data_IF_427871451097
#
_entry.id   IF_427871451097
#
_cell.length_a   1.000
_cell.length_b   1.000
_cell.length_c   1.000
_cell.angle_alpha   90.00
_cell.angle_beta   90.00
_cell.angle_gamma   90.00
#
_symmetry.space_group_name_H-M   'P 1'
#
loop_
_entity.id
_entity.type
_entity.pdbx_description
1 polymer ?
#
# COMPACT_ATOMS: atom_id res chain seq x y z
N UNK A 1 -31.25 -33.44 33.17
CA UNK A 1 -30.72 -32.03 33.32
C UNK A 1 -29.78 -31.78 32.09
N UNK A 2 -29.90 -31.00 31.75
CA UNK A 2 -28.82 -29.67 30.70
C UNK A 2 -29.95 -28.54 30.09
N UNK A 3 -29.11 -27.62 30.41
CA UNK A 3 -29.62 -26.33 30.32
C UNK A 3 -29.83 -25.74 28.41
N UNK A 4 -31.23 -25.66 28.19
CA UNK A 4 -31.50 -24.60 27.33
C UNK A 4 -30.52 -23.42 27.42
N UNK A 5 -29.63 -22.75 26.65
CA UNK A 5 -28.62 -21.72 26.92
C UNK A 5 -29.83 -20.84 25.27
N UNK A 6 -30.36 -19.69 26.25
CA UNK A 6 -31.38 -18.90 25.37
C UNK A 6 -30.07 -17.81 24.84
N UNK A 7 -30.04 -17.84 23.43
CA UNK A 7 -29.19 -16.83 23.10
C UNK A 7 -29.91 -15.33 22.57
N UNK A 8 -29.68 -14.03 23.31
CA UNK A 8 -30.41 -12.97 23.24
C UNK A 8 -30.56 -12.38 22.01
N UNK A 9 -31.80 -11.85 21.27
CA UNK A 9 -31.98 -11.00 19.97
C UNK A 9 -31.36 -9.64 20.07
N UNK A 10 -30.35 -9.52 19.48
CA UNK A 10 -29.75 -7.61 19.07
C UNK A 10 -31.02 -7.37 18.43
N UNK A 11 -31.81 -6.39 19.19
CA UNK A 11 -32.27 -5.12 18.51
C UNK A 11 -31.35 -4.23 17.60
N UNK A 12 -31.76 -4.34 16.73
CA UNK A 12 -31.34 -3.19 15.77
C UNK A 12 -32.38 -1.62 16.05
N UNK A 13 -32.13 -0.80 16.47
CA UNK A 13 -32.98 0.48 16.24
C UNK A 13 -32.71 0.89 15.01
N UNK A 14 -33.89 1.39 14.47
CA UNK A 14 -34.06 2.20 13.24
C UNK A 14 -33.44 3.66 13.11
N UNK A 15 -33.17 3.93 12.12
CA UNK A 15 -32.80 5.84 11.73
C UNK A 15 -33.25 5.88 11.02
N UNK A 16 -34.51 6.58 10.74
CA UNK A 16 -35.09 6.90 9.99
C UNK A 16 -34.62 8.79 9.65
N UNK A 17 -34.17 9.28 9.31
CA UNK A 17 -33.95 10.89 8.78
C UNK A 17 -34.29 11.08 7.53
N UNK A 18 -35.29 10.97 7.09
CA UNK A 18 -36.30 11.87 5.61
C UNK A 18 -36.38 13.41 6.13
N UNK A 19 -35.39 14.43 5.18
CA UNK A 19 -36.03 15.89 5.11
C UNK A 19 -34.79 16.13 3.82
N UNK A 20 -34.77 16.32 2.52
CA UNK A 20 -35.75 16.93 2.04
C UNK A 20 -35.10 18.69 1.78
N UNK A 21 -35.60 18.96 0.77
CA UNK A 21 -35.72 20.34 -0.10
C UNK A 21 -34.72 21.03 -0.56
N UNK A 22 -34.52 21.71 -1.99
CA UNK A 22 -34.26 22.61 -2.40
C UNK A 22 -33.59 23.91 -2.03
N UNK A 23 -32.64 24.09 -3.44
CA UNK A 23 -31.76 25.19 -3.14
C UNK A 23 -31.09 26.01 -5.21
N UNK A 24 -32.15 26.44 -5.81
CA UNK A 24 -31.92 27.37 -6.89
C UNK A 24 -30.95 28.64 -6.74
N UNK A 25 -29.94 28.45 -8.12
CA UNK A 25 -29.49 29.89 -8.82
C UNK A 25 -28.44 30.72 -7.57
N UNK A 26 -27.46 31.47 -8.11
CA UNK A 26 -26.93 32.61 -8.93
C UNK A 26 -25.57 32.63 -9.20
N UNK A 27 -25.42 32.79 -10.46
CA UNK A 27 -24.11 33.14 -10.80
C UNK A 27 -23.89 34.65 -11.01
N UNK A 28 -22.70 34.91 -10.54
CA UNK A 28 -22.06 35.85 -10.73
C UNK A 28 -20.47 36.08 -11.97
N UNK A 29 -20.69 36.44 -13.03
CA UNK A 29 -19.24 36.70 -13.91
C UNK A 29 -19.09 38.54 -13.02
N UNK A 30 -17.49 38.00 -13.31
CA UNK A 30 -16.57 39.49 -12.82
C UNK A 30 -15.38 38.52 -12.52
N UNK A 31 -13.93 39.19 -12.89
CA UNK A 31 -13.59 39.82 -13.81
C UNK A 31 -12.02 39.57 -14.22
N UNK A 32 -11.69 39.29 -15.10
CA UNK A 32 -10.55 38.94 -15.61
C UNK A 32 -9.45 40.42 -14.96
N UNK A 33 -8.50 39.98 -13.90
CA UNK A 33 -7.12 40.58 -14.31
C UNK A 33 -6.49 40.18 -12.94
N UNK A 34 -5.19 39.06 -13.17
CA UNK A 34 -3.89 39.07 -12.99
C UNK A 34 -3.05 38.22 -13.16
N UNK A 35 -2.24 39.25 -14.44
CA UNK A 35 -0.78 38.67 -14.43
C UNK A 35 -0.01 38.58 -14.19
N UNK A 36 -0.40 37.21 -12.97
CA UNK A 36 1.40 37.04 -11.92
C UNK A 36 1.62 35.83 -12.78
N UNK A 37 2.98 35.64 -13.09
CA UNK A 37 3.68 34.89 -13.42
C UNK A 37 4.19 33.65 -11.98
N UNK A 38 2.92 33.26 -11.92
CA UNK A 38 3.27 31.59 -11.01
C UNK A 38 3.73 30.42 -12.02
N UNK A 39 4.77 30.37 -12.03
CA UNK A 39 5.65 29.29 -12.76
C UNK A 39 4.75 27.89 -11.74
N UNK A 40 3.49 26.83 -12.51
CA UNK A 40 3.35 25.98 -11.58
C UNK A 40 3.43 24.73 -12.51
N UNK A 41 4.85 24.59 -13.22
CA UNK A 41 4.76 22.87 -13.23
C UNK A 41 5.69 22.53 -12.39
N UNK A 42 5.65 21.26 -12.16
CA UNK A 42 6.26 20.53 -10.97
C UNK A 42 6.19 20.72 -9.78
N UNK A 43 4.72 20.84 -9.11
CA UNK A 43 4.56 19.92 -7.85
C UNK A 43 3.33 18.51 -7.95
N UNK A 44 3.44 18.09 -9.19
CA UNK A 44 2.66 16.94 -8.94
C UNK A 44 3.49 15.77 -9.47
N UNK A 45 5.03 15.43 -8.80
CA UNK A 45 6.02 14.42 -8.72
C UNK A 45 5.70 14.36 -6.95
N UNK A 46 5.75 15.03 -6.55
CA UNK A 46 5.89 15.18 -4.94
C UNK A 46 4.92 14.33 -4.09
N UNK A 47 4.20 14.24 -4.64
CA UNK A 47 2.47 13.76 -4.10
C UNK A 47 2.27 12.59 -4.33
N UNK A 48 2.96 11.99 -5.06
CA UNK A 48 2.89 10.27 -5.52
C UNK A 48 4.03 9.38 -4.92
N UNK A 49 5.19 10.05 -4.22
CA UNK A 49 6.35 9.08 -3.37
C UNK A 49 5.84 9.25 -1.98
N UNK A 50 4.28 8.86 -1.59
CA UNK A 50 4.24 8.42 -0.33
C UNK A 50 3.85 7.03 -0.05
N UNK A 51 4.55 6.32 -0.06
CA UNK A 51 4.60 4.87 0.30
C UNK A 51 5.85 4.01 -0.42
N UNK A 52 5.29 2.51 -0.46
CA UNK A 52 6.38 1.79 -0.76
C UNK A 52 7.59 1.91 -1.99
N UNK A 53 6.71 3.48 -2.88
CA UNK A 53 7.73 3.48 -4.10
C UNK A 53 9.06 3.80 -3.77
N UNK A 54 9.66 4.26 -3.43
CA UNK A 54 10.88 4.96 -3.17
C UNK A 54 11.79 3.60 -2.40
N UNK A 55 11.18 3.02 -1.92
CA UNK A 55 11.95 1.59 -1.89
C UNK A 55 12.07 0.90 -2.59
N UNK A 56 10.90 0.65 -3.50
CA UNK A 56 10.95 -0.55 -4.66
C UNK A 56 11.84 0.61 -5.94
N UNK A 57 11.85 1.71 -5.92
CA UNK A 57 12.38 1.99 -6.81
C UNK A 57 14.24 1.82 -6.75
N UNK A 58 14.61 2.42 -5.57
CA UNK A 58 15.89 1.50 -5.07
C UNK A 58 16.70 0.52 -5.21
N UNK A 59 15.21 -1.07 -5.02
CA UNK A 59 15.34 -1.85 -5.13
C UNK A 59 15.72 -2.04 -6.72
N UNK A 60 14.87 -2.05 -7.69
CA UNK A 60 15.04 -2.33 -9.43
C UNK A 60 16.18 -1.52 -9.35
N UNK A 61 16.31 -0.62 -8.94
CA UNK A 61 17.75 0.07 -9.42
C UNK A 61 19.18 -0.82 -8.86
N UNK A 62 19.12 -1.61 -8.03
CA UNK A 62 20.05 -2.45 -7.48
C UNK A 62 20.50 -3.08 -8.39
N UNK A 63 21.47 -4.24 -7.46
CA UNK A 63 21.85 -5.65 -8.54
C UNK A 63 20.61 -6.39 -9.16
N UNK A 64 20.42 -6.39 -11.02
CA UNK A 64 19.64 -7.21 -11.46
C UNK A 64 20.01 -8.76 -11.37
N UNK A 65 18.91 -9.44 -11.01
CA UNK A 65 18.99 -10.71 -10.74
C UNK A 65 19.57 -11.48 -12.14
N UNK A 66 20.00 -12.50 -12.19
CA UNK A 66 20.20 -13.46 -13.87
C UNK A 66 19.82 -14.88 -13.37
N UNK A 67 18.95 -15.15 -14.68
CA UNK A 67 18.06 -16.84 -14.99
C UNK A 67 17.73 -17.30 -13.29
N UNK A 68 17.89 -17.74 -12.57
CA UNK A 68 17.03 -18.44 -10.90
C UNK A 68 17.65 -17.77 -10.08
N UNK A 69 18.98 -16.50 -10.09
CA UNK A 69 19.74 -15.87 -9.24
C UNK A 69 18.19 -15.27 -8.39
N UNK A 70 18.58 -15.28 -6.96
CA UNK A 70 18.15 -14.64 -6.08
C UNK A 70 18.85 -13.54 -5.24
N UNK A 71 18.67 -12.43 -5.25
CA UNK A 71 19.57 -11.84 -4.91
C UNK A 71 18.46 -10.77 -3.26
N UNK A 72 19.35 -10.77 -2.80
CA UNK A 72 18.93 -10.70 -1.41
C UNK A 72 19.51 -8.94 -1.11
N UNK A 73 17.68 -8.29 -1.07
CA UNK A 73 17.50 -6.97 -0.38
C UNK A 73 16.97 -6.59 0.37
N UNK A 74 17.25 -7.72 1.67
CA UNK A 74 16.54 -7.46 2.86
C UNK A 74 17.12 -6.19 3.55
N UNK A 75 18.40 -6.03 3.36
CA UNK A 75 18.19 -4.13 3.96
C UNK A 75 18.48 -3.08 3.14
N UNK A 76 17.66 -3.44 2.38
CA UNK A 76 17.28 -2.08 1.46
C UNK A 76 15.37 -1.65 2.17
N UNK A 77 15.10 -2.89 2.16
CA UNK A 77 13.49 -3.34 2.98
C UNK A 77 13.95 -2.50 4.24
N UNK A 78 14.63 -3.09 5.05
CA UNK A 78 14.59 -2.62 6.13
C UNK A 78 15.18 -1.50 6.57
N UNK A 79 15.83 -0.07 5.71
CA UNK A 79 15.71 1.12 5.85
C UNK A 79 14.00 1.68 5.82
N UNK A 80 13.15 1.26 4.46
CA UNK A 80 12.31 1.86 5.11
C UNK A 80 11.07 1.11 5.81
N UNK A 81 11.47 -0.20 5.99
CA UNK A 81 10.11 -0.67 7.20
C UNK A 81 11.18 -1.17 7.99
N UNK A 82 11.99 -0.32 9.06
CA UNK A 82 12.50 -0.75 10.08
C UNK A 82 11.59 -1.48 10.96
N UNK A 83 12.20 -2.69 12.16
CA UNK A 83 11.67 -3.39 13.18
C UNK A 83 11.25 -2.42 13.84
N UNK A 84 9.88 -3.00 14.69
CA UNK A 84 8.96 -2.23 15.49
C UNK A 84 8.00 -1.51 14.55
N UNK A 85 7.59 -1.27 13.35
CA UNK A 85 7.05 -1.68 12.87
C UNK A 85 6.08 -2.07 12.40
N UNK A 86 4.87 -1.62 12.88
CA UNK A 86 3.29 -2.38 13.06
C UNK A 86 3.19 -2.72 11.88
N UNK A 87 2.60 -4.10 12.04
CA UNK A 87 1.82 -4.51 10.76
C UNK A 87 0.62 -3.54 10.00
N UNK A 88 -0.21 -2.83 10.64
CA UNK A 88 -1.21 -2.12 10.16
C UNK A 88 -0.18 -0.82 9.28
N UNK A 89 0.48 0.02 9.48
CA UNK A 89 1.58 0.25 8.39
C UNK A 89 2.49 -0.07 7.69
N UNK A 90 2.62 -1.45 7.79
CA UNK A 90 3.09 -2.15 6.59
C UNK A 90 1.87 -2.59 5.55
N UNK A 91 0.59 -2.80 5.81
CA UNK A 91 -0.46 -3.11 4.87
C UNK A 91 -0.85 -1.75 4.43
N UNK A 92 -0.46 -0.35 5.15
CA UNK A 92 -1.20 0.96 4.60
C UNK A 92 0.31 0.94 3.49
N UNK A 93 1.46 1.07 3.41
CA UNK A 93 2.74 1.07 2.62
C UNK A 93 2.29 0.61 1.85
N UNK A 94 1.95 -0.54 1.48
CA UNK A 94 1.92 -1.52 0.23
C UNK A 94 0.61 -1.34 -0.39
N UNK A 95 -0.53 -1.19 0.26
CA UNK A 95 -1.65 -0.89 0.03
C UNK A 95 -1.70 0.05 -1.07
N UNK A 96 -1.18 1.32 -0.85
CA UNK A 96 -0.61 2.37 -1.74
C UNK A 96 -0.24 2.15 -3.18
N UNK A 97 0.51 1.45 -3.23
CA UNK A 97 1.38 0.93 -4.69
C UNK A 97 0.58 -0.07 -5.39
N UNK A 98 0.15 0.51 -6.75
CA UNK A 98 -0.33 -0.36 -7.56
C UNK A 98 0.39 -1.59 -8.23
N UNK A 99 1.54 -1.79 -8.18
CA UNK A 99 1.96 -2.96 -8.12
C UNK A 99 2.19 -3.80 -7.42
N UNK A 100 2.47 -3.56 -6.01
CA UNK A 100 2.55 -4.44 -4.92
C UNK A 100 0.81 -5.07 -4.67
N UNK A 101 1.47 -6.55 -3.98
CA UNK A 101 0.19 -7.88 -3.48
C UNK A 101 0.58 -8.09 -2.41
N UNK A 102 -0.13 -8.32 -1.16
CA UNK A 102 -0.34 -8.54 -0.31
C UNK A 102 -0.72 -10.34 -0.45
N UNK A 103 0.45 -11.00 -0.18
CA UNK A 103 0.20 -12.79 -1.01
C UNK A 103 -0.48 -13.47 0.17
N UNK A 104 0.27 -13.21 1.65
CA UNK A 104 -0.11 -13.40 2.94
C UNK A 104 -0.18 -12.64 3.82
N UNK A 105 -1.23 -13.00 4.74
CA UNK A 105 -1.29 -12.14 5.92
C UNK A 105 -1.99 -13.02 7.13
N UNK A 106 -1.47 -12.81 7.99
CA UNK A 106 -1.61 -13.91 9.11
C UNK A 106 -0.77 -12.72 10.54
N UNK A 107 -1.12 -13.11 11.84
CA UNK A 107 -0.73 -13.07 12.68
C UNK A 107 0.86 -12.39 13.10
N UNK A 108 1.47 -13.81 12.37
CA UNK A 108 2.59 -13.53 12.62
C UNK A 108 3.78 -13.41 11.60
N UNK A 109 2.89 -12.97 10.37
CA UNK A 109 3.83 -13.01 8.81
C UNK A 109 2.64 -11.89 8.03
N UNK A 110 3.18 -11.12 7.35
CA UNK A 110 2.75 -10.89 5.79
C UNK A 110 3.94 -10.97 5.01
N UNK A 111 3.58 -11.19 3.83
CA UNK A 111 4.16 -11.37 2.78
C UNK A 111 3.53 -10.71 1.52
N UNK A 112 4.34 -9.98 0.88
CA UNK A 112 3.83 -8.72 -0.17
C UNK A 112 5.07 -9.08 -1.09
N UNK A 113 4.76 -9.16 -2.35
CA UNK A 113 4.67 -9.48 -3.54
C UNK A 113 4.72 -8.17 -4.67
N UNK A 114 6.33 -7.60 -4.94
CA UNK A 114 6.04 -6.62 -6.10
C UNK A 114 6.34 -7.13 -7.18
N UNK A 115 5.50 -6.76 -8.84
CA UNK A 115 6.20 -7.24 -9.93
C UNK A 115 6.00 -5.77 -10.77
N UNK A 116 7.30 -5.80 -11.52
CA UNK A 116 7.51 -5.19 -12.33
C UNK A 116 7.57 -5.60 -13.72
N UNK A 117 6.99 -5.16 -15.03
CA UNK A 117 6.51 -5.72 -16.06
C UNK A 117 5.62 -6.83 -15.77
N UNK A 118 5.71 -7.54 -17.22
CA UNK A 118 4.82 -8.82 -17.33
C UNK A 118 5.63 -10.22 -17.72
N UNK A 119 5.87 -11.17 -17.18
CA UNK A 119 6.94 -12.05 -17.87
C UNK A 119 6.75 -12.40 -19.16
N UNK A 120 5.63 -12.56 -19.80
CA UNK A 120 4.84 -13.18 -21.14
C UNK A 120 5.51 -11.49 -21.71
N UNK A 121 5.65 -10.38 -21.70
CA UNK A 121 5.48 -9.38 -22.64
C UNK A 121 6.72 -8.61 -22.04
N UNK A 122 7.25 -8.70 -20.91
CA UNK A 122 8.38 -8.11 -20.95
C UNK A 122 9.45 -8.85 -20.57
N UNK A 123 10.92 -9.06 -21.42
CA UNK A 123 12.36 -9.88 -21.37
C UNK A 123 12.64 -9.53 -19.96
N UNK A 124 12.64 -7.88 -19.35
CA UNK A 124 13.10 -7.75 -18.39
C UNK A 124 12.16 -7.75 -17.26
N UNK A 125 10.82 -8.82 -16.93
CA UNK A 125 9.98 -8.56 -16.02
C UNK A 125 10.69 -8.97 -14.35
N UNK A 126 10.56 -8.48 -13.61
CA UNK A 126 11.18 -9.20 -12.20
C UNK A 126 9.95 -8.88 -11.13
N UNK A 127 10.01 -9.53 -9.90
CA UNK A 127 9.98 -9.45 -8.90
C UNK A 127 10.53 -9.51 -7.60
N UNK A 128 9.74 -8.72 -6.57
CA UNK A 128 10.26 -8.83 -5.10
C UNK A 128 9.43 -8.82 -4.17
N UNK A 129 9.70 -10.36 -3.67
CA UNK A 129 9.22 -11.03 -2.50
C UNK A 129 9.55 -10.38 -0.86
N UNK A 130 8.73 -9.74 -0.12
CA UNK A 130 8.93 -8.76 1.18
C UNK A 130 8.21 -10.05 1.91
N UNK A 131 8.98 -10.80 2.96
CA UNK A 131 8.50 -11.26 4.56
C UNK A 131 8.92 -10.44 5.44
N UNK A 132 7.46 -9.86 6.34
CA UNK A 132 7.90 -9.46 7.25
C UNK A 132 7.23 -10.12 8.53
N UNK A 133 8.49 -10.38 9.18
CA UNK A 133 7.84 -11.85 10.86
C UNK A 133 7.44 -11.14 11.81
N UNK A 134 6.16 -10.80 11.89
CA UNK A 134 5.63 -10.58 13.32
C UNK A 134 6.06 -11.45 15.04
N UNK A 135 5.98 -10.36 16.14
CA UNK A 135 5.57 -10.45 17.23
C UNK A 135 4.04 -10.57 17.56
N UNK A 136 3.84 -11.27 18.52
CA UNK A 136 2.82 -11.45 19.61
C UNK A 136 1.56 -9.96 19.26
N UNK A 137 2.28 -8.42 19.35
CA UNK A 137 1.95 -7.08 19.57
C UNK A 137 2.03 -6.67 18.04
N UNK A 138 1.93 -7.67 17.02
CA UNK A 138 1.55 -7.61 15.31
C UNK A 138 3.09 -6.38 15.06
N UNK A 139 3.99 -6.51 15.60
CA UNK A 139 5.25 -5.60 15.38
C UNK A 139 6.25 -6.03 14.22
N UNK A 140 6.93 -5.67 13.49
CA UNK A 140 7.64 -6.43 12.81
C UNK A 140 9.25 -6.74 13.54
N UNK A 141 9.59 -8.02 13.46
CA UNK A 141 10.94 -8.51 14.40
C UNK A 141 11.64 -9.15 13.44
N UNK A 142 11.09 -9.26 12.40
CA UNK A 142 12.26 -9.49 11.28
C UNK A 142 11.99 -9.04 9.30
N UNK A 143 12.97 -9.14 8.64
CA UNK A 143 12.56 -8.62 7.58
C UNK A 143 13.29 -9.53 6.62
N UNK A 144 12.87 -10.40 5.65
CA UNK A 144 13.47 -11.19 4.72
C UNK A 144 12.84 -10.16 3.09
N UNK A 145 13.76 -10.32 1.72
CA UNK A 145 13.67 -9.92 0.81
C UNK A 145 14.57 -10.41 -0.30
N UNK A 146 13.77 -10.82 -1.31
CA UNK A 146 14.47 -11.13 -2.59
C UNK A 146 13.63 -10.66 -3.80
N UNK A 147 15.22 -10.39 -4.53
CA UNK A 147 14.63 -9.81 -5.87
C UNK A 147 14.99 -10.98 -7.19
N UNK A 148 13.84 -11.02 -7.71
CA UNK A 148 14.12 -12.05 -8.65
C UNK A 148 13.78 -11.69 -9.91
N UNK A 149 14.11 -12.72 -11.05
CA UNK A 149 13.39 -12.21 -12.37
C UNK A 149 12.69 -13.11 -12.78
N UNK A 150 11.15 -12.78 -13.13
CA UNK A 150 10.09 -13.62 -13.77
C UNK A 150 10.53 -14.70 -14.70
N UNK A 151 9.73 -15.72 -15.00
CA UNK A 151 10.10 -16.62 -15.97
C UNK A 151 9.07 -16.76 -16.61
#
# INVERSE_FOLDING_TARGET
MYQEIAMPRIVLNGWAATLALTGLAVLPLSSCANADTARTASTQEDTMKSGASPMLEEIYASKKPVRFEQVDVSSIVAKYVPLGTTKLVVLETFSKSPTSKIVEDTPGKVVVRDNKGQAMLDPDARSVVMTFSLDADGKVTHVDAVHIKNQ
#
